data_IF_966856843964
#
_entry.id   IF_966856843964
#
_cell.length_a   1.000
_cell.length_b   1.000
_cell.length_c   1.000
_cell.angle_alpha   90.00
_cell.angle_beta   90.00
_cell.angle_gamma   90.00
#
_symmetry.space_group_name_H-M   'P 1'
#
loop_
_entity.id
_entity.type
_entity.pdbx_description
1 polymer ?
#
# COMPACT_ATOMS: atom_id res chain seq x y z
N UNK A 1 -24.02 -32.35 35.09
CA UNK A 1 -22.90 -32.80 35.47
C UNK A 1 -21.68 -32.33 34.35
N UNK A 2 -22.55 -31.06 33.31
CA UNK A 2 -21.81 -29.88 33.14
C UNK A 2 -21.77 -28.35 32.85
N UNK A 3 -21.61 -28.33 34.68
CA UNK A 3 -21.51 -27.03 34.83
C UNK A 3 -20.15 -26.61 35.06
N UNK A 4 -19.42 -27.83 35.54
CA UNK A 4 -17.78 -27.33 35.58
C UNK A 4 -17.06 -27.25 34.51
N UNK A 5 -17.35 -28.05 33.39
CA UNK A 5 -16.83 -27.92 32.24
C UNK A 5 -16.87 -26.80 31.74
N UNK A 6 -17.90 -25.85 31.66
CA UNK A 6 -18.30 -24.68 30.83
C UNK A 6 -17.36 -23.69 31.54
N UNK A 7 -17.45 -23.93 33.24
CA UNK A 7 -16.69 -22.73 34.04
C UNK A 7 -14.86 -22.72 33.60
N UNK A 8 -14.33 -23.87 33.55
CA UNK A 8 -12.63 -23.80 32.97
C UNK A 8 -12.86 -23.24 31.58
N UNK A 9 -13.47 -23.54 30.60
CA UNK A 9 -13.46 -22.98 29.27
C UNK A 9 -13.75 -21.84 29.28
N UNK A 10 -14.20 -20.97 30.21
CA UNK A 10 -15.14 -19.74 30.25
C UNK A 10 -13.57 -19.10 30.82
N UNK A 11 -12.72 -19.34 31.53
CA UNK A 11 -11.94 -18.91 31.99
C UNK A 11 -10.68 -18.75 31.27
N UNK A 12 -10.31 -20.25 30.20
CA UNK A 12 -9.26 -20.18 29.63
C UNK A 12 -9.59 -19.45 28.58
N UNK A 13 -10.80 -18.90 27.74
CA UNK A 13 -10.82 -18.46 26.47
C UNK A 13 -11.01 -16.94 26.81
N UNK A 14 -11.45 -15.71 28.08
CA UNK A 14 -11.08 -14.71 28.66
C UNK A 14 -9.48 -14.55 28.55
N UNK A 15 -8.48 -15.50 29.72
CA UNK A 15 -6.98 -15.52 29.34
C UNK A 15 -6.82 -15.24 28.02
N UNK A 16 -7.22 -16.13 27.05
CA UNK A 16 -7.53 -16.01 25.46
C UNK A 16 -6.98 -15.17 24.88
N UNK A 17 -8.40 -13.88 25.03
CA UNK A 17 -9.04 -13.02 24.76
C UNK A 17 -8.24 -11.47 25.38
N UNK A 18 -7.53 -11.84 25.88
CA UNK A 18 -7.00 -10.80 26.90
C UNK A 18 -5.94 -10.83 26.30
N UNK A 19 -4.74 -12.28 26.23
CA UNK A 19 -4.00 -11.94 25.19
C UNK A 19 -3.24 -11.27 24.05
N UNK A 20 -4.46 -11.85 23.24
CA UNK A 20 -4.38 -11.54 22.01
C UNK A 20 -4.82 -9.84 21.46
N UNK A 21 -5.20 -9.09 22.97
CA UNK A 21 -5.46 -7.64 22.71
C UNK A 21 -4.00 -6.94 23.02
N UNK A 22 -2.66 -7.83 23.63
CA UNK A 22 -2.26 -7.01 24.18
C UNK A 22 -0.59 -6.51 23.16
N UNK A 23 -0.68 -6.99 21.59
CA UNK A 23 0.19 -6.45 20.57
C UNK A 23 -0.26 -5.39 19.76
N UNK A 24 -1.75 -5.16 19.97
CA UNK A 24 -2.19 -4.09 19.10
C UNK A 24 -2.22 -2.68 19.51
N UNK A 25 -1.58 -2.21 20.39
CA UNK A 25 -1.87 -0.43 20.65
C UNK A 25 -0.82 0.11 19.59
N UNK A 26 -1.42 1.47 19.79
CA UNK A 26 -1.31 2.64 18.68
C UNK A 26 -1.09 2.69 17.50
N UNK A 27 -2.11 2.12 16.97
CA UNK A 27 -3.05 2.65 15.85
C UNK A 27 -4.88 3.03 15.16
N UNK A 28 -5.30 1.81 16.11
CA UNK A 28 -6.70 1.55 16.05
C UNK A 28 -7.70 2.34 17.16
N UNK A 29 -7.09 2.54 18.02
CA UNK A 29 -7.41 3.78 19.43
C UNK A 29 -8.26 5.47 18.74
N UNK A 30 -7.40 5.20 18.07
CA UNK A 30 -7.82 7.04 17.20
C UNK A 30 -9.12 7.04 16.12
N UNK A 31 -9.54 5.73 15.66
CA UNK A 31 -10.76 5.13 14.52
C UNK A 31 -12.09 5.12 15.72
N UNK A 32 -11.81 4.75 16.39
CA UNK A 32 -13.23 3.97 17.23
C UNK A 32 -13.82 5.60 17.82
N UNK A 33 -12.83 6.32 18.93
CA UNK A 33 -12.80 7.28 19.78
C UNK A 33 -13.78 8.89 18.64
N UNK A 34 -13.55 8.70 17.63
CA UNK A 34 -14.08 9.55 16.82
C UNK A 34 -15.61 9.31 16.46
N UNK A 35 -15.58 8.16 16.12
CA UNK A 35 -17.09 6.82 15.63
C UNK A 35 -17.94 7.00 16.19
N UNK A 36 -17.51 6.71 17.70
CA UNK A 36 -18.67 6.57 18.92
C UNK A 36 -19.24 7.89 19.12
N UNK A 37 -18.44 9.46 19.21
CA UNK A 37 -19.03 10.49 19.87
C UNK A 37 -20.01 10.79 18.73
N UNK A 38 -20.38 10.04 17.57
CA UNK A 38 -21.11 10.65 16.21
C UNK A 38 -22.66 9.96 16.65
N UNK A 39 -22.50 9.00 17.11
CA UNK A 39 -23.64 8.09 17.57
C UNK A 39 -24.62 8.46 18.96
N UNK A 40 -23.84 9.20 19.73
CA UNK A 40 -24.22 8.83 21.39
C UNK A 40 -25.15 10.43 21.25
N UNK A 41 -24.66 11.35 20.62
CA UNK A 41 -25.27 13.08 20.55
C UNK A 41 -25.85 12.77 19.08
N UNK A 42 -27.28 12.77 18.86
CA UNK A 42 -28.52 13.09 17.99
C UNK A 42 -27.99 14.87 17.50
N UNK A 43 -27.12 15.19 17.24
CA UNK A 43 -26.56 16.71 17.37
C UNK A 43 -26.41 17.02 15.27
N UNK A 44 -27.25 18.10 14.81
CA UNK A 44 -26.89 18.46 13.67
C UNK A 44 -25.40 18.24 13.11
N UNK A 45 -24.99 18.19 11.88
CA UNK A 45 -23.67 18.33 11.21
C UNK A 45 -23.25 20.38 11.74
N UNK A 46 -22.47 20.46 12.67
CA UNK A 46 -21.83 21.70 12.68
C UNK A 46 -21.09 21.86 11.26
N UNK A 47 -22.21 23.51 11.22
CA UNK A 47 -21.71 23.67 10.03
C UNK A 47 -20.12 24.48 9.29
N UNK A 48 -19.98 24.51 8.53
CA UNK A 48 -18.30 24.13 7.67
C UNK A 48 -17.39 25.34 8.23
N UNK A 49 -17.45 26.29 8.65
CA UNK A 49 -16.78 27.62 8.45
C UNK A 49 -15.64 27.81 9.80
N UNK A 50 -15.73 26.31 10.94
CA UNK A 50 -14.41 27.05 11.87
C UNK A 50 -13.46 25.83 11.55
N UNK A 51 -13.74 24.55 10.87
CA UNK A 51 -13.21 23.41 10.83
C UNK A 51 -11.87 23.69 9.49
N UNK A 52 -11.75 24.42 9.24
CA UNK A 52 -10.83 25.05 7.75
C UNK A 52 -9.50 25.41 8.32
N UNK A 53 -9.42 25.80 9.51
CA UNK A 53 -7.69 25.80 9.92
C UNK A 53 -7.23 24.89 10.61
N UNK A 54 -8.31 23.99 11.33
CA UNK A 54 -7.51 22.88 11.96
C UNK A 54 -7.61 21.52 11.14
N UNK A 55 -8.22 21.48 9.75
CA UNK A 55 -8.51 20.40 8.82
C UNK A 55 -7.07 20.99 7.67
N UNK A 56 -6.59 22.42 8.06
CA UNK A 56 -5.20 22.80 7.12
C UNK A 56 -3.95 22.35 8.21
N UNK A 57 -3.74 22.50 9.14
CA UNK A 57 -3.02 22.31 10.14
C UNK A 57 -3.01 20.65 10.09
N UNK A 58 -4.35 20.02 10.34
CA UNK A 58 -3.53 18.17 10.00
C UNK A 58 -3.05 18.06 8.62
N UNK A 59 -3.71 18.80 7.79
CA UNK A 59 -3.37 18.25 6.65
C UNK A 59 -1.01 18.92 6.28
N UNK A 60 -0.84 19.70 7.01
CA UNK A 60 0.39 20.08 6.87
C UNK A 60 1.15 19.39 7.69
N UNK A 61 0.72 18.81 8.63
CA UNK A 61 1.24 17.62 9.79
C UNK A 61 1.38 16.65 9.05
N UNK A 62 0.33 15.77 8.61
CA UNK A 62 0.39 14.49 7.18
C UNK A 62 1.79 14.67 6.39
N UNK A 63 1.17 15.88 5.83
CA UNK A 63 2.16 15.90 4.93
C UNK A 63 4.12 16.31 5.23
N UNK A 64 4.13 16.64 5.84
CA UNK A 64 5.43 16.96 6.73
C UNK A 64 5.93 15.35 7.58
N UNK A 65 5.56 14.63 7.93
CA UNK A 65 5.90 13.40 8.67
C UNK A 65 5.89 12.27 7.47
N UNK A 66 4.78 12.29 6.49
CA UNK A 66 4.69 11.56 5.14
C UNK A 66 5.94 11.64 4.64
N UNK A 67 6.62 13.22 4.37
CA UNK A 67 7.60 13.36 3.52
C UNK A 67 8.97 12.57 4.31
N UNK A 68 8.86 12.87 5.83
CA UNK A 68 10.07 12.13 6.13
C UNK A 68 10.06 10.47 6.28
N UNK A 69 9.20 9.70 6.35
CA UNK A 69 9.29 8.37 6.40
C UNK A 69 9.06 8.27 4.41
N UNK A 70 8.98 8.79 3.88
CA UNK A 70 9.12 8.41 2.29
C UNK A 70 10.48 8.26 2.19
N UNK A 71 11.17 9.41 2.42
CA UNK A 71 12.68 9.47 2.40
C UNK A 71 13.18 8.02 3.01
N UNK A 72 13.09 7.69 4.08
CA UNK A 72 13.99 6.16 4.98
C UNK A 72 13.47 5.36 4.01
N UNK A 73 12.55 5.10 3.31
CA UNK A 73 11.83 4.06 2.84
C UNK A 73 12.35 3.88 1.14
N UNK A 74 12.78 5.08 0.83
CA UNK A 74 13.26 4.73 -0.60
C UNK A 74 14.83 4.16 -0.25
N UNK A 75 15.30 4.63 0.69
CA UNK A 75 16.38 3.25 1.03
C UNK A 75 16.82 1.77 0.93
N UNK A 76 15.72 1.77 1.36
CA UNK A 76 14.97 -0.22 1.20
C UNK A 76 14.68 -0.90 -0.21
N UNK A 77 14.48 0.12 -1.07
CA UNK A 77 14.15 -0.14 -2.10
C UNK A 77 15.45 -0.23 -3.57
N UNK A 78 15.33 -1.14 -4.65
CA UNK A 78 15.84 -1.39 -5.56
C UNK A 78 15.75 -1.19 -6.98
N UNK A 79 16.13 -0.26 -7.49
CA UNK A 79 15.08 0.18 -9.01
C UNK A 79 16.23 -0.59 -10.21
N UNK A 80 15.67 -1.22 -11.21
CA UNK A 80 16.00 -1.88 -11.85
C UNK A 80 15.31 -1.85 -13.17
N UNK A 81 16.07 -1.89 -14.59
CA UNK A 81 15.16 -1.85 -15.52
C UNK A 81 14.93 -3.29 -16.17
N UNK A 82 13.62 -3.50 -17.13
CA UNK A 82 13.29 -4.92 -17.71
C UNK A 82 12.49 -4.38 -18.95
N UNK A 83 12.28 -6.26 -19.26
CA UNK A 83 11.44 -6.25 -20.97
C UNK A 83 10.26 -7.16 -20.07
N UNK A 84 8.82 -6.96 -20.32
CA UNK A 84 7.96 -7.18 -20.07
C UNK A 84 7.81 -8.49 -21.49
N UNK A 85 7.75 -9.64 -20.79
CA UNK A 85 7.75 -11.37 -20.99
C UNK A 85 6.16 -12.00 -21.01
N UNK A 86 5.78 -11.64 -20.05
CA UNK A 86 3.97 -12.30 -20.21
C UNK A 86 3.15 -11.58 -19.51
N UNK A 87 1.84 -11.40 -19.77
CA UNK A 87 0.97 -10.68 -19.39
C UNK A 87 -0.44 -11.80 -18.48
N UNK A 88 -0.05 -11.27 -17.52
CA UNK A 88 -0.89 -12.65 -16.27
C UNK A 88 -2.07 -11.95 -16.15
N UNK A 89 -3.34 -12.37 -15.54
CA UNK A 89 -4.54 -12.06 -15.10
C UNK A 89 -4.13 -11.26 -14.02
N UNK A 90 -5.33 -10.47 -13.59
CA UNK A 90 -5.10 -9.33 -12.08
C UNK A 90 -4.07 -8.15 -12.44
N UNK A 91 -3.81 -8.00 -13.62
CA UNK A 91 -2.80 -6.83 -14.09
C UNK A 91 -1.51 -6.64 -13.95
N UNK A 92 -0.84 -8.32 -13.31
CA UNK A 92 0.37 -8.80 -13.15
C UNK A 92 1.46 -8.73 -14.20
N UNK A 93 2.31 -8.77 -14.36
CA UNK A 93 3.32 -8.84 -15.30
C UNK A 93 4.83 -9.43 -14.84
N UNK A 94 5.16 -10.60 -16.03
CA UNK A 94 5.94 -11.45 -15.84
C UNK A 94 7.07 -10.34 -16.93
N UNK A 95 8.38 -9.87 -15.56
CA UNK A 95 9.60 -9.02 -16.30
C UNK A 95 10.62 -9.79 -16.36
N UNK A 96 11.19 -9.61 -17.29
CA UNK A 96 12.81 -10.55 -17.43
C UNK A 96 13.46 -8.82 -17.09
N UNK A 97 14.79 -8.99 -16.61
CA UNK A 97 15.45 -8.10 -16.14
C UNK A 97 16.67 -9.07 -17.07
N UNK A 98 17.54 -8.04 -17.44
CA UNK A 98 19.16 -7.92 -18.20
C UNK A 98 19.90 -9.70 -17.25
N UNK A 99 19.60 -9.60 -16.48
CA UNK A 99 20.46 -11.02 -15.73
C UNK A 99 19.84 -12.09 -15.88
N UNK A 100 18.55 -11.81 -16.62
CA UNK A 100 17.76 -13.01 -17.39
C UNK A 100 16.81 -13.96 -16.66
N UNK A 101 17.30 -13.54 -15.20
CA UNK A 101 15.54 -13.60 -13.90
C UNK A 101 14.50 -13.34 -14.26
N UNK A 102 13.62 -13.71 -13.78
CA UNK A 102 11.99 -13.29 -14.20
C UNK A 102 11.32 -13.18 -12.75
N UNK A 103 10.53 -11.77 -12.51
CA UNK A 103 9.61 -11.07 -11.83
C UNK A 103 8.57 -11.21 -11.69
N UNK A 104 8.07 -11.51 -10.63
CA UNK A 104 6.16 -10.96 -10.72
C UNK A 104 6.24 -9.69 -10.37
N UNK A 105 5.39 -8.71 -11.49
CA UNK A 105 5.28 -7.16 -11.23
C UNK A 105 3.78 -7.24 -11.14
N UNK A 106 3.76 -6.45 -10.36
CA UNK A 106 2.31 -5.36 -10.52
C UNK A 106 2.31 -4.16 -10.54
N UNK A 107 1.39 -3.03 -11.62
CA UNK A 107 1.40 -2.14 -11.74
C UNK A 107 1.38 -1.11 -10.29
N UNK A 108 2.24 0.38 -10.75
CA UNK A 108 1.94 0.85 -9.55
C UNK A 108 0.88 1.83 -9.45
N UNK A 109 0.31 2.13 -8.50
CA UNK A 109 -1.13 3.01 -8.27
C UNK A 109 -0.46 4.84 -9.06
N UNK A 110 0.48 5.17 -8.90
CA UNK A 110 0.65 6.03 -10.16
C UNK A 110 0.39 5.62 -11.79
N UNK A 111 0.57 5.00 -12.50
CA UNK A 111 0.23 4.28 -13.92
C UNK A 111 -0.91 3.69 -13.61
N UNK A 112 -1.61 3.35 -12.75
CA UNK A 112 -3.27 3.21 -12.94
C UNK A 112 -4.21 4.21 -13.01
N UNK A 113 -3.84 5.44 -12.06
CA UNK A 113 -4.00 6.71 -12.47
C UNK A 113 -3.91 7.34 -13.54
N UNK A 114 -2.62 7.30 -14.41
CA UNK A 114 -2.51 7.69 -15.63
C UNK A 114 -2.90 7.03 -16.47
N UNK A 115 -3.57 5.71 -16.28
CA UNK A 115 -4.34 5.17 -17.19
C UNK A 115 -3.09 4.72 -18.77
N UNK A 116 -2.12 4.04 -17.54
CA UNK A 116 -0.88 3.52 -18.58
C UNK A 116 -1.05 2.13 -19.21
N UNK A 117 -1.34 1.97 -20.32
CA UNK A 117 -1.43 0.28 -20.63
C UNK A 117 -0.02 -0.09 -20.72
N UNK A 118 0.15 -1.11 -20.76
CA UNK A 118 1.24 -2.20 -20.08
C UNK A 118 0.91 -3.47 -21.49
N UNK A 119 2.01 -3.04 -22.62
CA UNK A 119 2.17 -4.38 -23.37
C UNK A 119 3.33 -5.10 -23.67
N UNK A 120 3.28 -6.84 -24.12
CA UNK A 120 4.41 -7.44 -24.08
C UNK A 120 5.68 -6.81 -25.00
N UNK A 121 6.47 -7.05 -24.28
CA UNK A 121 7.80 -6.47 -25.10
C UNK A 121 8.26 -4.95 -24.76
N UNK A 122 7.34 -4.33 -23.54
CA UNK A 122 7.13 -2.93 -23.39
C UNK A 122 8.62 -2.95 -22.48
N UNK A 123 9.62 -1.70 -22.27
CA UNK A 123 10.76 -1.50 -21.67
C UNK A 123 10.46 -0.52 -20.19
N UNK A 124 9.97 -0.98 -19.44
CA UNK A 124 9.75 -0.93 -18.04
C UNK A 124 10.97 -0.68 -16.72
N UNK A 125 10.63 0.46 -15.91
CA UNK A 125 11.27 0.27 -14.75
C UNK A 125 10.86 -0.13 -13.59
N UNK A 126 11.36 -1.61 -12.94
CA UNK A 126 10.74 -1.83 -11.74
C UNK A 126 11.54 -1.14 -10.32
N UNK A 127 10.45 -1.49 -9.16
CA UNK A 127 11.21 -1.40 -7.80
C UNK A 127 10.95 -2.53 -7.04
N UNK A 128 12.44 -3.15 -6.43
CA UNK A 128 11.48 -4.25 -5.67
C UNK A 128 12.23 -4.07 -3.88
N UNK A 129 11.21 -4.23 -3.30
CA UNK A 129 11.85 -3.93 -1.97
C UNK A 129 12.89 -4.99 -1.48
N UNK A 130 14.09 -4.74 -0.36
CA UNK A 130 15.18 -6.08 -0.26
C UNK A 130 14.35 -7.20 0.38
N UNK A 131 13.41 -7.76 0.89
CA UNK A 131 12.65 -8.20 1.84
C UNK A 131 11.93 -9.27 0.96
N UNK A 132 11.80 -8.75 -0.98
CA UNK A 132 10.93 -9.31 -1.41
C UNK A 132 12.01 -9.99 -2.34
N UNK A 133 12.93 -10.17 -2.66
CA UNK A 133 14.49 -10.57 -3.04
C UNK A 133 13.78 -11.91 -3.50
N UNK A 134 13.48 -12.65 -1.99
CA UNK A 134 13.44 -13.87 -2.66
C UNK A 134 12.25 -14.57 -3.11
N UNK A 135 11.18 -14.01 -3.19
CA UNK A 135 10.00 -14.00 -3.57
C UNK A 135 9.65 -13.94 -5.08
N UNK A 136 10.96 -12.90 -5.89
CA UNK A 136 10.88 -12.21 -7.02
C UNK A 136 9.70 -11.54 -7.41
N UNK A 137 9.33 -10.67 -6.12
CA UNK A 137 8.39 -9.60 -6.15
C UNK A 137 8.45 -8.08 -6.60
N UNK A 138 7.77 -7.78 -7.57
CA UNK A 138 8.31 -6.18 -7.48
C UNK A 138 7.10 -5.36 -8.15
N UNK A 139 7.38 -3.92 -8.34
CA UNK A 139 6.84 -3.17 -8.57
C UNK A 139 6.41 -2.19 -9.93
N UNK A 140 5.98 -2.00 -10.60
CA UNK A 140 6.47 -1.54 -11.84
C UNK A 140 5.99 0.09 -11.81
N UNK A 141 6.69 0.73 -11.74
CA UNK A 141 6.85 2.18 -11.16
C UNK A 141 6.66 3.52 -13.12
N UNK A 142 7.45 2.50 -13.67
CA UNK A 142 7.61 3.66 -15.03
C UNK A 142 7.78 2.87 -16.17
N UNK A 143 7.19 3.07 -17.33
CA UNK A 143 7.27 2.83 -18.59
C UNK A 143 7.90 3.83 -19.57
N UNK A 144 8.98 2.91 -20.18
CA UNK A 144 9.81 3.93 -21.08
C UNK A 144 9.08 3.95 -23.03
N UNK A 145 8.84 5.06 -23.38
CA UNK A 145 8.35 5.38 -24.59
C UNK A 145 9.71 4.74 -25.52
N UNK A 146 9.06 3.95 -26.48
CA UNK A 146 10.34 3.61 -27.14
C UNK A 146 10.36 5.11 -28.21
N UNK A 147 11.84 5.51 -28.28
CA UNK A 147 12.01 6.62 -29.07
C UNK A 147 11.76 6.17 -30.38
N UNK A 148 11.09 6.55 -31.32
CA UNK A 148 10.69 6.96 -32.52
C UNK A 148 11.52 6.96 -33.56
N UNK A 149 12.29 6.03 -34.27
CA UNK A 149 13.39 5.81 -35.03
C UNK A 149 12.89 7.74 -35.89
N UNK A 150 13.97 8.46 -36.03
CA UNK A 150 13.58 9.64 -36.50
C UNK A 150 13.25 9.67 -38.56
N UNK A 151 11.88 9.82 -38.18
CA UNK A 151 11.44 9.99 -39.51
C UNK A 151 12.03 11.00 -40.59
N UNK A 152 12.95 10.08 -41.69
CA UNK A 152 13.44 10.50 -42.46
C UNK A 152 12.71 11.80 -42.85
N UNK A 153 12.84 12.79 -43.27
CA UNK A 153 12.29 13.56 -44.12
C UNK A 153 12.39 13.52 -45.54
N UNK A 154 11.17 12.65 -45.99
CA UNK A 154 11.33 12.77 -47.47
C UNK A 154 11.06 14.08 -48.28
#
# INVERSE_FOLDING_TARGET
MYDKIYFFYFFFCTSFLLYVTNEVNIKDTFFMNNVVGMYITGGACPTSNRKNNLFKKYRCIYNNSRNNLVREKDMDTIEMNGIIDECLANTNFVVRIPNGEKFLCFISGKLRINKVKINLGDTVKIQIHKLNFEKRRGKIIFRYLQQAAPKGRR
#
